data_IF_551346308826
#
_entry.id   IF_551346308826
#
_cell.length_a   1.000
_cell.length_b   1.000
_cell.length_c   1.000
_cell.angle_alpha   90.00
_cell.angle_beta   90.00
_cell.angle_gamma   90.00
#
_symmetry.space_group_name_H-M   'P 1'
#
loop_
_entity.id
_entity.type
_entity.pdbx_description
1 polymer ?
#
# COMPACT_ATOMS: atom_id res chain seq x y z
N UNK A 1 16.87 14.62 24.59
CA UNK A 1 15.52 14.11 24.00
C UNK A 1 14.58 15.51 24.75
N UNK A 2 13.51 16.12 23.72
CA UNK A 2 12.77 17.11 24.67
C UNK A 2 11.45 16.76 24.85
N UNK A 3 10.63 16.99 25.60
CA UNK A 3 9.74 16.97 26.26
C UNK A 3 8.36 17.17 25.42
N UNK A 4 7.17 17.22 25.73
CA UNK A 4 5.98 17.95 24.86
C UNK A 4 5.92 19.07 25.32
N UNK A 5 6.15 19.70 26.48
CA UNK A 5 6.10 20.63 27.13
C UNK A 5 7.28 21.53 26.57
N UNK A 6 8.15 21.31 26.33
CA UNK A 6 9.28 21.73 25.62
C UNK A 6 8.38 22.47 23.92
N UNK A 7 8.29 21.28 23.33
CA UNK A 7 7.68 21.74 22.13
C UNK A 7 6.52 22.93 22.48
N UNK A 8 5.12 22.56 23.03
CA UNK A 8 4.34 23.48 23.47
C UNK A 8 5.02 24.63 23.66
N UNK A 9 5.95 25.18 24.38
CA UNK A 9 6.89 26.36 24.86
C UNK A 9 6.99 26.84 23.61
N UNK A 10 8.13 25.92 23.22
CA UNK A 10 8.40 26.58 21.52
C UNK A 10 7.76 27.43 21.04
N UNK A 11 6.43 26.20 20.24
CA UNK A 11 5.31 26.70 19.43
C UNK A 11 4.38 27.89 19.73
N UNK A 12 4.35 28.24 21.13
CA UNK A 12 3.74 29.17 21.82
C UNK A 12 4.83 30.84 21.57
N UNK A 13 6.14 30.28 21.84
CA UNK A 13 7.44 31.27 21.17
C UNK A 13 7.47 31.54 19.95
N UNK A 14 7.24 30.84 19.05
CA UNK A 14 7.13 31.23 17.53
C UNK A 14 5.64 31.71 17.25
N UNK A 15 4.94 31.54 17.64
CA UNK A 15 2.98 31.81 17.42
C UNK A 15 3.51 33.77 16.66
N UNK A 16 2.68 33.80 15.92
CA UNK A 16 2.76 34.69 14.98
C UNK A 16 4.43 35.30 14.34
N UNK A 17 5.29 34.77 14.39
CA UNK A 17 6.46 34.64 13.81
C UNK A 17 6.38 34.53 12.23
N UNK A 18 7.48 34.80 11.39
CA UNK A 18 7.73 34.41 9.99
C UNK A 18 7.09 32.86 9.70
N UNK A 19 6.94 32.21 8.97
CA UNK A 19 6.99 31.03 8.69
C UNK A 19 8.32 30.06 8.93
N UNK A 20 9.32 30.66 8.53
CA UNK A 20 10.62 29.78 8.18
C UNK A 20 10.81 29.37 10.21
N UNK A 21 10.68 30.43 10.80
CA UNK A 21 10.62 30.07 12.91
C UNK A 21 10.28 28.50 12.83
N UNK A 22 9.24 28.13 11.80
CA UNK A 22 8.91 26.35 12.23
C UNK A 22 10.02 25.64 11.96
N UNK A 23 11.15 25.67 11.32
CA UNK A 23 12.49 25.22 11.18
C UNK A 23 13.04 24.49 12.44
N UNK A 24 12.80 25.32 13.40
CA UNK A 24 13.46 25.58 15.08
C UNK A 24 12.64 24.00 15.98
N UNK A 25 11.46 23.75 15.20
CA UNK A 25 10.56 22.45 15.68
C UNK A 25 11.32 21.28 15.12
N UNK A 26 12.29 20.94 14.60
CA UNK A 26 12.71 19.64 14.14
C UNK A 26 13.31 19.14 15.20
N UNK A 27 13.12 18.25 15.16
CA UNK A 27 13.65 16.64 16.51
C UNK A 27 12.64 16.04 17.21
N UNK A 28 13.07 15.39 17.83
CA UNK A 28 12.37 14.41 18.78
C UNK A 28 11.55 14.77 19.72
N UNK A 29 10.41 14.63 20.30
CA UNK A 29 9.85 15.35 21.28
C UNK A 29 8.99 14.21 21.92
N UNK A 30 9.32 13.58 23.39
CA UNK A 30 8.49 12.85 23.93
C UNK A 30 7.06 12.69 25.15
N UNK A 31 6.62 12.79 24.49
CA UNK A 31 5.05 12.77 24.79
C UNK A 31 4.45 11.25 25.89
N UNK A 32 3.59 10.99 26.30
CA UNK A 32 3.06 10.51 27.09
C UNK A 32 3.53 8.82 26.73
N UNK A 33 2.69 8.13 25.84
CA UNK A 33 2.89 7.09 25.31
C UNK A 33 3.65 6.48 24.06
N UNK A 34 3.95 7.97 23.82
CA UNK A 34 5.12 7.76 22.28
C UNK A 34 5.77 8.84 21.75
N UNK A 35 6.82 9.14 21.14
CA UNK A 35 7.50 9.99 20.68
C UNK A 35 7.58 10.53 19.23
N UNK A 36 6.97 11.78 19.49
CA UNK A 36 6.75 12.41 17.65
C UNK A 36 8.22 12.86 17.60
N UNK A 37 8.74 12.54 16.17
CA UNK A 37 9.82 13.37 15.39
C UNK A 37 9.20 14.38 14.48
N UNK A 38 9.62 15.13 14.22
CA UNK A 38 9.21 16.24 13.11
C UNK A 38 10.67 16.02 12.52
N UNK A 39 10.45 15.31 11.40
CA UNK A 39 11.78 15.11 10.27
C UNK A 39 12.20 15.94 9.05
N UNK A 40 10.82 16.62 8.73
CA UNK A 40 11.20 18.03 7.81
C UNK A 40 10.20 18.98 7.80
N UNK A 41 10.22 20.13 7.96
CA UNK A 41 9.47 21.32 8.23
C UNK A 41 9.07 21.76 6.49
N UNK A 42 8.42 21.88 6.13
CA UNK A 42 7.75 22.61 4.87
C UNK A 42 8.25 24.26 4.88
N UNK A 43 8.75 24.32 3.65
CA UNK A 43 9.36 25.73 3.72
C UNK A 43 8.48 27.10 3.70
N UNK A 44 7.40 26.67 3.30
CA UNK A 44 5.70 27.70 3.09
C UNK A 44 4.97 27.07 3.22
N UNK A 45 4.11 27.16 3.69
CA UNK A 45 2.24 26.69 3.99
C UNK A 45 1.71 26.58 2.54
N UNK A 46 2.55 26.67 1.26
CA UNK A 46 1.92 26.20 -0.09
C UNK A 46 2.85 25.20 -0.40
N UNK A 47 3.75 24.80 0.29
CA UNK A 47 5.10 23.77 -0.15
C UNK A 47 4.26 22.30 -0.15
N UNK A 48 5.13 20.88 -0.20
CA UNK A 48 4.55 20.21 0.32
C UNK A 48 4.72 19.51 2.14
N UNK A 49 3.37 19.01 2.51
CA UNK A 49 3.51 18.82 3.95
C UNK A 49 4.83 18.85 4.97
N UNK A 50 4.72 18.92 5.92
CA UNK A 50 5.65 18.59 6.96
C UNK A 50 6.08 17.40 6.79
N UNK A 51 7.23 16.49 7.06
CA UNK A 51 7.43 15.08 7.47
C UNK A 51 7.32 15.05 9.09
N UNK A 52 6.03 13.85 9.54
CA UNK A 52 6.35 13.59 11.07
C UNK A 52 5.99 11.82 10.77
N UNK A 53 6.82 11.56 11.73
CA UNK A 53 6.90 10.47 12.30
C UNK A 53 6.66 10.04 13.96
N UNK A 54 5.93 9.19 14.09
CA UNK A 54 5.67 8.61 15.79
C UNK A 54 6.33 7.20 16.09
N UNK A 55 7.08 6.92 16.60
CA UNK A 55 7.40 6.07 17.21
C UNK A 55 7.06 5.46 18.60
N UNK A 56 6.38 4.43 18.95
CA UNK A 56 6.10 3.51 19.98
C UNK A 56 6.69 2.57 20.55
N UNK A 57 7.13 2.38 21.38
CA UNK A 57 7.81 1.48 21.78
C UNK A 57 6.42 0.06 21.94
N UNK A 58 7.28 -1.05 21.55
CA UNK A 58 6.62 -2.29 21.52
C UNK A 58 5.48 -2.86 22.68
N UNK A 59 6.72 -2.29 23.99
CA UNK A 59 5.54 -3.34 25.77
C UNK A 59 4.49 -2.41 25.60
N UNK A 60 4.41 -0.94 25.43
CA UNK A 60 3.15 -0.05 25.39
C UNK A 60 2.36 -0.34 24.36
N UNK A 61 2.71 -0.65 23.09
CA UNK A 61 1.35 -1.44 22.03
C UNK A 61 0.79 -2.32 22.20
N UNK A 62 1.66 -3.18 22.75
CA UNK A 62 1.46 -4.45 23.34
C UNK A 62 0.75 -5.23 22.20
N UNK A 63 1.18 -5.15 20.69
CA UNK A 63 0.60 -6.04 19.87
C UNK A 63 1.20 -7.68 20.51
N UNK A 64 0.43 -8.87 20.44
CA UNK A 64 1.13 -10.13 20.84
C UNK A 64 2.06 -10.52 19.46
N UNK A 65 3.38 -11.25 20.06
CA UNK A 65 4.00 -11.22 18.82
C UNK A 65 3.47 -11.94 17.80
N UNK A 66 2.55 -13.23 18.21
CA UNK A 66 2.14 -14.49 17.43
C UNK A 66 1.59 -13.25 15.66
N UNK A 67 1.14 -11.97 15.79
CA UNK A 67 0.45 -11.06 15.33
C UNK A 67 1.79 -10.71 13.67
N UNK A 68 2.62 -10.69 14.22
CA UNK A 68 3.83 -9.96 13.14
C UNK A 68 5.21 -11.15 13.22
N UNK A 69 5.18 -12.22 13.89
CA UNK A 69 5.94 -13.63 13.83
C UNK A 69 6.96 -13.96 12.51
N UNK A 70 5.82 -13.66 11.66
CA UNK A 70 6.15 -14.23 10.33
C UNK A 70 6.12 -12.61 9.36
N UNK A 71 6.78 -12.55 7.85
CA UNK A 71 6.54 -11.73 7.00
C UNK A 71 5.46 -11.29 6.98
N UNK A 72 3.96 -12.40 5.99
CA UNK A 72 2.90 -12.29 5.31
C UNK A 72 2.05 -11.69 6.68
N UNK A 73 2.35 -12.02 8.26
CA UNK A 73 1.20 -11.28 8.97
C UNK A 73 1.73 -10.10 9.74
N UNK A 74 2.94 -9.75 9.64
CA UNK A 74 3.68 -8.63 10.00
C UNK A 74 3.08 -7.95 9.08
N UNK A 75 3.09 -7.68 7.78
CA UNK A 75 2.78 -7.02 6.56
C UNK A 75 1.12 -6.82 6.66
N UNK A 76 0.58 -7.97 6.54
CA UNK A 76 -1.14 -7.56 7.39
C UNK A 76 -1.39 -6.45 8.10
N UNK A 77 -0.93 -6.78 9.35
CA UNK A 77 -1.50 -5.84 10.50
C UNK A 77 -0.83 -4.81 10.46
N UNK A 78 0.31 -4.13 9.59
CA UNK A 78 1.20 -3.27 9.07
C UNK A 78 0.08 -2.58 8.31
N UNK A 79 -0.15 -3.41 7.38
CA UNK A 79 -1.35 -2.35 6.37
C UNK A 79 -2.45 -2.09 6.97
N UNK A 80 -3.67 -2.80 7.78
CA UNK A 80 -4.79 -2.65 8.82
C UNK A 80 -4.26 -1.55 9.50
N UNK A 81 -3.02 -1.59 10.51
CA UNK A 81 -2.84 -0.42 11.58
C UNK A 81 -3.16 1.16 10.66
N UNK A 82 -2.38 0.84 9.47
CA UNK A 82 -2.24 2.15 8.24
C UNK A 82 -3.91 2.70 8.09
N UNK A 83 -4.43 1.44 7.70
CA UNK A 83 -5.77 2.08 7.09
C UNK A 83 -6.71 2.77 8.32
N UNK A 84 -6.74 1.94 9.75
CA UNK A 84 -7.67 2.62 10.90
C UNK A 84 -6.70 3.73 11.45
N UNK A 85 -5.37 4.08 10.84
CA UNK A 85 -5.13 5.16 11.30
C UNK A 85 -5.45 6.30 10.46
N UNK A 86 -5.60 6.05 9.24
CA UNK A 86 -5.81 6.55 8.01
C UNK A 86 -7.45 7.55 8.53
N UNK A 87 -8.48 6.04 8.53
CA UNK A 87 -10.00 7.01 9.07
C UNK A 87 -9.93 7.07 10.17
N UNK A 88 -9.05 7.02 11.42
CA UNK A 88 -9.06 8.14 12.03
C UNK A 88 -8.48 9.74 11.74
N UNK A 89 -7.13 10.25 11.54
CA UNK A 89 -6.88 11.25 10.94
C UNK A 89 -7.87 11.94 9.88
N UNK A 90 -8.35 11.69 8.87
CA UNK A 90 -9.65 11.95 8.37
C UNK A 90 -10.61 12.79 8.53
N UNK A 91 -10.99 12.06 10.00
CA UNK A 91 -12.20 13.12 10.75
C UNK A 91 -11.63 14.35 11.10
N UNK A 92 -9.87 14.60 11.19
CA UNK A 92 -9.34 15.50 11.84
C UNK A 92 -8.86 16.44 10.73
N UNK A 93 -8.75 16.10 9.43
CA UNK A 93 -8.06 16.92 8.58
C UNK A 93 -8.66 17.81 7.91
N UNK A 94 -8.14 18.83 7.83
CA UNK A 94 -8.50 20.28 7.88
C UNK A 94 -9.26 21.20 8.81
N UNK A 95 -9.50 19.89 10.18
CA UNK A 95 -10.24 21.22 11.13
C UNK A 95 -9.61 21.89 11.46
N UNK A 96 -7.87 22.70 11.44
CA UNK A 96 -7.00 23.45 11.80
C UNK A 96 -7.31 24.42 10.64
N UNK A 97 -7.42 25.38 11.04
CA UNK A 97 -8.12 26.71 9.86
C UNK A 97 -6.12 27.23 9.85
N UNK A 98 -6.37 27.48 8.09
CA UNK A 98 -4.67 28.23 7.91
C UNK A 98 -5.02 28.25 6.11
N UNK A 99 -3.79 28.90 5.75
CA UNK A 99 -3.46 29.29 4.15
C UNK A 99 -2.99 27.64 3.59
N UNK A 100 -3.28 27.97 2.31
CA UNK A 100 -2.39 26.62 1.66
C UNK A 100 -3.01 25.60 2.13
N UNK A 101 -1.56 24.16 2.75
CA UNK A 101 -2.15 23.34 3.03
C UNK A 101 -1.99 23.30 4.84
N UNK A 102 -2.42 24.36 5.57
CA UNK A 102 -2.53 24.33 6.78
C UNK A 102 -3.91 22.84 7.50
N UNK A 103 -3.21 22.85 8.11
CA UNK A 103 -4.22 21.41 8.73
C UNK A 103 -4.76 20.25 8.00
N UNK A 104 -3.81 19.66 7.13
CA UNK A 104 -3.52 18.68 6.35
C UNK A 104 -3.19 17.93 7.28
N UNK A 105 -3.88 16.66 7.66
CA UNK A 105 -3.10 15.19 7.93
C UNK A 105 -3.38 13.98 6.93
N UNK A 106 -2.17 13.47 6.79
CA UNK A 106 -2.02 12.82 5.12
C UNK A 106 -1.16 11.64 5.86
N UNK A 107 -1.55 10.38 5.48
CA UNK A 107 -0.31 9.38 5.68
C UNK A 107 -0.92 8.15 4.42
N UNK A 108 0.08 7.52 4.05
CA UNK A 108 0.04 6.25 2.71
C UNK A 108 -1.23 5.85 2.48
N UNK A 109 -2.24 5.87 1.53
CA UNK A 109 -3.23 5.72 1.26
C UNK A 109 -3.51 3.68 0.86
N UNK A 110 -3.51 3.27 1.67
CA UNK A 110 -3.60 1.73 1.08
C UNK A 110 -4.98 1.34 -0.03
N UNK A 111 -4.51 0.30 -1.05
CA UNK A 111 -5.80 0.37 -2.16
C UNK A 111 -6.05 -1.18 -1.54
N UNK A 112 -6.31 -2.25 -2.31
CA UNK A 112 -7.41 -3.08 -1.95
C UNK A 112 -6.31 -4.36 -1.59
N UNK A 113 -4.87 -3.85 -2.30
CA UNK A 113 -3.65 -5.11 -2.34
C UNK A 113 -2.93 -4.87 -0.90
N UNK A 114 -2.52 -5.59 0.00
CA UNK A 114 -1.87 -5.78 1.01
C UNK A 114 -0.32 -5.53 0.47
N UNK A 115 0.34 -4.32 1.13
CA UNK A 115 1.69 -4.71 0.55
C UNK A 115 2.40 -3.25 1.84
N UNK A 116 3.76 -4.07 2.05
CA UNK A 116 4.66 -3.18 3.08
C UNK A 116 5.03 -2.75 2.13
N UNK A 117 4.87 -1.37 3.77
CA UNK A 117 5.03 0.45 3.17
C UNK A 117 5.71 0.77 4.56
N UNK A 118 6.99 1.81 3.74
CA UNK A 118 7.09 2.56 5.05
C UNK A 118 6.02 3.13 6.21
N UNK A 119 5.25 3.50 5.60
CA UNK A 119 3.64 4.41 6.59
C UNK A 119 3.62 3.88 7.99
N UNK A 120 4.04 2.55 8.13
CA UNK A 120 3.65 1.80 9.70
C UNK A 120 4.58 0.59 9.46
N UNK A 121 5.61 0.13 10.39
CA UNK A 121 6.94 -0.47 10.28
C UNK A 121 6.38 -1.18 11.80
N UNK A 122 6.68 -2.73 11.93
CA UNK A 122 6.96 -3.17 13.27
C UNK A 122 8.19 -4.09 12.91
N UNK A 123 8.77 -3.82 14.35
CA UNK A 123 9.94 -4.20 14.35
C UNK A 123 9.81 -5.54 14.66
N UNK A 124 10.09 -6.89 14.14
CA UNK A 124 9.92 -8.08 14.42
C UNK A 124 10.66 -8.40 16.02
N UNK A 125 11.30 -7.99 16.21
CA UNK A 125 12.56 -8.07 17.69
C UNK A 125 12.02 -7.28 18.92
N UNK A 126 11.35 -6.58 19.22
CA UNK A 126 10.90 -6.06 20.20
C UNK A 126 9.27 -5.23 20.38
N UNK A 127 8.42 -5.40 19.02
CA UNK A 127 7.52 -4.92 18.17
C UNK A 127 7.00 -3.70 18.51
N UNK A 128 8.27 -2.53 18.28
CA UNK A 128 8.28 -1.35 18.21
C UNK A 128 7.10 -0.60 17.37
N UNK A 129 6.24 0.11 17.00
CA UNK A 129 6.04 0.92 15.65
C UNK A 129 6.23 2.07 15.52
N UNK A 130 6.49 1.95 14.33
CA UNK A 130 6.90 3.37 13.76
C UNK A 130 6.04 3.76 13.05
N UNK A 131 5.49 5.04 12.44
CA UNK A 131 4.54 5.24 11.63
C UNK A 131 4.82 6.85 10.79
N UNK A 132 4.50 6.80 9.97
CA UNK A 132 5.17 7.97 9.31
C UNK A 132 4.23 9.17 8.35
N UNK A 133 3.68 9.83 8.81
CA UNK A 133 2.47 10.87 7.45
C UNK A 133 2.95 12.28 7.80
N UNK A 134 2.04 13.16 6.92
CA UNK A 134 2.35 14.09 6.22
C UNK A 134 1.35 15.00 7.57
N UNK A 135 1.80 16.47 8.06
CA UNK A 135 1.36 17.56 8.72
C UNK A 135 1.39 18.95 8.20
N UNK A 136 0.35 19.45 7.35
CA UNK A 136 0.73 21.18 7.11
C UNK A 136 0.57 21.82 8.05
N UNK A 137 1.30 22.50 8.22
CA UNK A 137 1.98 23.63 9.65
C UNK A 137 1.26 24.60 9.24
N UNK A 138 0.14 25.25 10.38
CA UNK A 138 -0.51 26.41 9.84
C UNK A 138 0.03 27.44 10.09
N UNK A 139 -0.24 28.28 8.95
CA UNK A 139 0.11 29.77 8.61
C UNK A 139 -1.50 30.44 8.22
N UNK A 140 -1.78 31.76 9.11
CA UNK A 140 -2.47 32.80 8.43
C UNK A 140 -1.50 33.40 7.16
N UNK A 141 -1.64 33.59 6.11
CA UNK A 141 -0.34 33.80 5.02
C UNK A 141 0.93 33.48 5.39
N UNK A 142 1.75 33.85 5.44
CA UNK A 142 3.27 33.49 5.78
C UNK A 142 3.28 33.47 7.25
N UNK A 143 2.60 34.07 8.14
CA UNK A 143 2.54 33.97 9.39
C UNK A 143 2.36 32.76 10.38
N UNK A 144 3.16 32.81 11.54
CA UNK A 144 2.64 31.22 12.18
C UNK A 144 1.39 30.96 12.90
N UNK A 145 0.80 30.29 12.39
CA UNK A 145 -0.74 29.59 13.69
C UNK A 145 -0.41 28.60 13.99
N UNK A 146 0.36 28.79 15.47
CA UNK A 146 1.19 27.42 16.33
C UNK A 146 -0.40 27.21 17.64
N UNK A 147 -1.12 27.60 17.21
CA UNK A 147 -2.35 27.70 17.93
C UNK A 147 -2.74 26.39 17.61
N UNK A 148 -3.25 26.51 16.24
CA UNK A 148 -3.81 25.01 15.15
C UNK A 148 -3.00 24.03 15.45
N UNK A 149 -1.28 24.26 15.10
CA UNK A 149 -1.16 23.36 15.49
C UNK A 149 -0.62 22.39 16.58
N UNK A 150 -1.01 23.32 17.97
CA UNK A 150 -0.95 22.69 19.56
C UNK A 150 -1.92 21.76 19.30
N UNK A 151 -3.22 21.94 18.37
CA UNK A 151 -4.39 21.56 18.37
C UNK A 151 -4.42 20.15 17.76
N UNK A 152 -3.45 20.24 16.92
CA UNK A 152 -2.56 18.73 15.99
C UNK A 152 -1.80 18.08 16.89
N UNK A 153 -1.14 18.50 17.77
CA UNK A 153 -0.20 17.38 18.13
C UNK A 153 -1.04 17.07 19.51
N UNK A 154 -1.32 17.85 20.34
CA UNK A 154 -1.40 18.01 21.27
C UNK A 154 -3.21 17.41 21.70
N UNK A 155 -3.92 17.30 20.73
CA UNK A 155 -5.58 17.33 21.00
C UNK A 155 -5.73 15.88 20.03
N UNK A 156 -5.97 16.39 18.60
CA UNK A 156 -6.15 15.13 17.59
C UNK A 156 -5.21 14.49 17.42
N UNK A 157 -3.70 14.03 17.27
CA UNK A 157 -2.61 12.70 17.23
C UNK A 157 -2.56 11.74 17.78
N UNK A 158 -2.36 11.93 19.39
CA UNK A 158 -2.72 11.79 20.30
C UNK A 158 -4.08 10.66 20.26
N UNK A 159 -5.16 11.08 20.35
CA UNK A 159 -6.29 10.53 20.01
C UNK A 159 -6.01 9.39 18.95
N UNK A 160 -6.05 9.98 17.74
CA UNK A 160 -5.68 8.60 16.45
C UNK A 160 -4.67 7.55 16.81
N UNK A 161 -3.26 8.17 17.41
CA UNK A 161 -2.25 7.20 17.96
C UNK A 161 -2.97 6.06 18.98
N UNK A 162 -3.48 6.64 20.05
CA UNK A 162 -4.13 5.53 21.02
C UNK A 162 -5.13 4.88 20.49
N UNK A 163 -6.05 5.43 19.18
CA UNK A 163 -7.24 4.59 19.03
C UNK A 163 -6.32 3.17 17.97
N UNK A 164 -5.35 3.75 16.79
CA UNK A 164 -4.90 2.71 16.23
C UNK A 164 -3.87 1.83 16.52
N UNK A 165 -2.87 2.17 17.30
CA UNK A 165 -1.71 1.51 17.40
C UNK A 165 -0.77 0.95 19.19
N UNK A 166 -2.46 0.77 19.57
CA UNK A 166 -2.34 0.31 20.90
C UNK A 166 -3.35 -1.00 21.06
N UNK A 167 -2.57 -2.30 20.83
CA UNK A 167 -3.63 -3.40 21.31
C UNK A 167 -4.87 -3.32 22.08
N UNK A 168 -4.73 -3.06 23.24
CA UNK A 168 -5.90 -3.14 23.73
C UNK A 168 -6.76 -2.08 23.61
N UNK A 169 -7.16 -1.14 22.89
CA UNK A 169 -7.69 -0.09 22.21
C UNK A 169 -8.06 -0.44 21.39
N UNK A 170 -7.28 -1.81 20.29
CA UNK A 170 -7.84 -1.88 18.93
C UNK A 170 -8.95 -2.98 18.98
N UNK A 171 -9.87 -2.94 17.16
CA UNK A 171 -10.57 -3.98 17.53
C UNK A 171 -9.73 -5.25 17.10
N UNK A 172 -9.58 -6.01 18.36
CA UNK A 172 -9.42 -7.48 18.59
C UNK A 172 -9.55 -8.40 17.58
N UNK A 173 -11.04 -8.37 17.36
CA UNK A 173 -11.49 -9.11 16.19
C UNK A 173 -11.39 -8.83 14.67
N UNK A 174 -11.25 -7.64 14.28
CA UNK A 174 -10.87 -7.51 12.70
C UNK A 174 -8.92 -7.98 12.58
N UNK A 175 -8.50 -7.38 13.88
CA UNK A 175 -6.95 -8.19 13.57
C UNK A 175 -6.87 -9.35 13.84
N UNK A 176 -7.63 -9.98 14.14
CA UNK A 176 -8.02 -11.45 14.18
C UNK A 176 -8.11 -11.87 12.44
N UNK A 177 -9.09 -11.60 12.24
CA UNK A 177 -9.72 -11.96 11.11
C UNK A 177 -8.89 -11.43 10.00
N UNK A 178 -7.85 -10.34 9.83
CA UNK A 178 -6.87 -9.80 8.91
C UNK A 178 -5.60 -10.94 8.86
N UNK A 179 -5.02 -11.10 10.25
CA UNK A 179 -4.10 -12.59 10.14
C UNK A 179 -4.63 -13.56 10.05
N UNK A 180 -5.90 -14.19 9.61
CA UNK A 180 -6.23 -15.26 9.60
C UNK A 180 -6.49 -15.23 8.15
N UNK A 181 -7.10 -14.27 7.37
CA UNK A 181 -7.24 -14.38 5.97
C UNK A 181 -5.47 -14.37 5.21
N UNK A 182 -4.77 -13.64 6.04
CA UNK A 182 -3.24 -13.45 5.56
C UNK A 182 -2.66 -15.47 5.32
N UNK A 183 -2.84 -15.78 6.62
CA UNK A 183 -2.18 -16.46 6.99
C UNK A 183 -2.85 -18.20 5.75
N UNK A 184 -4.39 -18.06 5.59
CA UNK A 184 -5.17 -18.81 4.65
C UNK A 184 -4.43 -18.27 3.04
N UNK A 185 -3.92 -16.96 2.92
CA UNK A 185 -3.65 -16.37 1.43
C UNK A 185 -2.31 -17.13 1.47
N UNK A 186 -1.51 -17.44 2.23
CA UNK A 186 -0.47 -17.65 2.27
C UNK A 186 -0.18 -19.37 2.34
N UNK A 187 -1.04 -19.77 2.76
CA UNK A 187 -1.38 -21.29 2.28
C UNK A 187 -1.53 -21.93 1.28
N UNK A 188 -2.27 -20.70 0.42
CA UNK A 188 -2.62 -21.49 -1.08
C UNK A 188 -1.46 -20.96 -1.85
N UNK A 189 -0.81 -19.81 -1.49
CA UNK A 189 0.51 -19.51 -1.85
C UNK A 189 1.34 -21.15 -1.71
N UNK A 190 1.33 -21.50 -1.07
CA UNK A 190 2.48 -22.47 -0.69
C UNK A 190 1.83 -24.39 -1.31
N UNK A 191 0.28 -24.41 -1.64
CA UNK A 191 -0.31 -25.48 -2.05
C UNK A 191 -0.24 -25.18 -3.82
N UNK A 192 -0.07 -23.79 -4.20
CA UNK A 192 0.15 -23.31 -5.76
C UNK A 192 1.47 -24.24 -6.06
N UNK A 193 2.53 -24.15 -5.53
CA UNK A 193 3.98 -24.44 -5.50
C UNK A 193 3.94 -26.30 -5.46
N UNK A 194 3.32 -26.51 -4.35
CA UNK A 194 2.85 -27.95 -4.28
C UNK A 194 2.34 -28.82 -4.94
N UNK A 195 1.48 -27.61 -5.58
CA UNK A 195 0.79 -28.85 -6.73
C UNK A 195 0.91 -28.29 -7.98
N UNK A 196 2.15 -27.76 -8.59
CA UNK A 196 2.91 -27.57 -9.79
C UNK A 196 1.35 -26.62 -10.57
N UNK A 197 1.40 -25.68 -9.90
CA UNK A 197 -0.15 -24.70 -10.28
C UNK A 197 1.07 -23.21 -10.39
N UNK A 198 0.69 -22.29 -11.23
CA UNK A 198 0.69 -21.18 -11.34
C UNK A 198 -0.14 -20.07 -10.91
N UNK A 199 -1.45 -20.35 -10.65
CA UNK A 199 -2.40 -19.97 -10.07
C UNK A 199 -3.51 -20.74 -9.23
N UNK A 200 -4.43 -19.71 -8.81
CA UNK A 200 -5.56 -20.36 -8.15
C UNK A 200 -6.35 -19.56 -8.34
N UNK A 201 -8.12 -19.90 -8.28
CA UNK A 201 -8.97 -18.73 -8.46
C UNK A 201 -10.29 -19.47 -7.36
N UNK A 202 -10.66 -19.16 -6.43
CA UNK A 202 -11.56 -19.47 -5.90
C UNK A 202 -12.76 -19.33 -6.37
N UNK A 203 -13.96 -19.80 -6.37
CA UNK A 203 -15.03 -20.50 -6.10
C UNK A 203 -15.91 -18.99 -5.59
N UNK A 204 -16.93 -18.08 -6.58
CA UNK A 204 -17.39 -17.28 -5.60
C UNK A 204 -16.79 -16.07 -5.91
N UNK A 205 -15.30 -16.25 -6.23
CA UNK A 205 -14.31 -14.85 -6.41
C UNK A 205 -15.24 -13.47 -7.14
N UNK A 206 -15.27 -12.34 -6.97
CA UNK A 206 -15.86 -11.40 -7.48
C UNK A 206 -14.56 -10.70 -8.38
N UNK A 207 -14.39 -11.23 -9.54
CA UNK A 207 -13.18 -10.64 -10.42
C UNK A 207 -13.83 -9.26 -11.26
N UNK A 208 -14.73 -8.68 -11.43
CA UNK A 208 -14.92 -7.45 -12.33
C UNK A 208 -14.73 -6.72 -11.20
N UNK A 209 -14.52 -5.15 -11.59
CA UNK A 209 -14.56 -3.94 -10.65
C UNK A 209 -15.43 -2.96 -11.04
N UNK A 210 -15.49 -2.60 -9.83
CA UNK A 210 -16.64 -1.54 -9.75
C UNK A 210 -16.41 -0.25 -11.05
N UNK A 211 -15.53 0.25 -11.57
CA UNK A 211 -15.46 0.92 -12.90
C UNK A 211 -13.52 0.41 -13.46
N UNK A 212 -13.36 1.52 -14.56
CA UNK A 212 -12.29 1.55 -14.94
C UNK A 212 -11.42 2.26 -14.29
N UNK A 213 -11.34 3.39 -13.08
CA UNK A 213 -10.91 3.57 -12.36
C UNK A 213 -11.18 3.13 -10.83
N UNK A 214 -11.76 2.47 -10.39
CA UNK A 214 -11.61 1.84 -8.79
C UNK A 214 -11.18 0.36 -9.02
N UNK A 215 -10.66 0.33 -8.43
CA UNK A 215 -10.20 -0.99 -7.93
C UNK A 215 -11.54 -1.67 -6.63
N UNK A 216 -12.21 -1.27 -6.57
CA UNK A 216 -13.41 -1.48 -5.58
C UNK A 216 -14.05 -3.10 -6.34
N UNK A 217 -14.59 -4.00 -5.65
CA UNK A 217 -15.60 -4.89 -6.17
C UNK A 217 -16.83 -4.68 -7.01
N UNK A 218 -17.25 -5.32 -7.88
CA UNK A 218 -18.57 -4.84 -8.72
C UNK A 218 -19.64 -5.20 -7.62
N UNK A 219 -20.77 -4.53 -7.06
CA UNK A 219 -21.62 -4.78 -6.28
C UNK A 219 -22.41 -6.45 -6.93
N UNK A 220 -22.37 -6.33 -8.27
CA UNK A 220 -23.66 -7.14 -8.60
C UNK A 220 -22.68 -7.84 -10.07
N UNK A 221 -21.40 -8.18 -9.49
CA UNK A 221 -20.59 -9.22 -10.49
C UNK A 221 -21.06 -10.53 -10.43
N UNK A 222 -20.81 -11.27 -11.59
CA UNK A 222 -21.20 -12.70 -11.67
C UNK A 222 -19.97 -13.44 -10.80
N UNK A 223 -20.18 -13.88 -9.88
CA UNK A 223 -18.98 -14.92 -9.30
C UNK A 223 -18.53 -15.93 -10.47
N UNK A 224 -17.25 -16.18 -9.89
CA UNK A 224 -16.27 -16.56 -10.64
C UNK A 224 -16.74 -18.39 -10.09
N UNK A 225 -16.93 -19.39 -11.17
CA UNK A 225 -17.28 -21.12 -11.16
C UNK A 225 -16.05 -21.40 -11.88
N UNK A 226 -15.35 -22.62 -11.41
CA UNK A 226 -14.60 -23.32 -12.10
C UNK A 226 -15.27 -24.16 -13.00
N UNK A 227 -14.59 -24.80 -13.82
CA UNK A 227 -14.72 -25.85 -14.75
C UNK A 227 -14.46 -26.81 -13.64
N UNK A 228 -15.37 -28.19 -13.97
CA UNK A 228 -14.73 -29.27 -13.25
C UNK A 228 -13.66 -29.78 -13.24
N UNK A 229 -12.77 -29.69 -14.53
CA UNK A 229 -11.96 -30.27 -15.06
C UNK A 229 -10.34 -29.77 -14.46
N UNK A 230 -11.02 -28.50 -13.94
CA UNK A 230 -9.88 -27.66 -13.47
C UNK A 230 -10.00 -27.34 -11.92
N UNK A 231 -11.01 -28.45 -11.25
CA UNK A 231 -11.52 -27.87 -9.83
C UNK A 231 -10.42 -28.53 -8.83
N UNK A 232 -9.81 -28.06 -8.08
CA UNK A 232 -9.02 -28.21 -6.82
C UNK A 232 -9.34 -27.92 -5.92
N UNK A 233 -9.32 -28.45 -4.87
CA UNK A 233 -9.31 -28.27 -3.49
C UNK A 233 -8.68 -28.10 -2.86
N UNK A 234 -8.42 -27.03 -1.80
CA UNK A 234 -7.21 -26.50 -0.56
C UNK A 234 -8.04 -26.85 0.32
N UNK A 235 -7.18 -27.22 1.31
CA UNK A 235 -8.21 -27.07 3.14
C UNK A 235 -7.12 -25.46 3.46
N UNK A 236 -7.86 -24.82 4.26
CA UNK A 236 -7.17 -23.73 4.73
C UNK A 236 -7.14 -23.90 6.10
N UNK A 237 -6.55 -23.41 7.24
CA UNK A 237 -6.79 -23.34 8.59
C UNK A 237 -7.45 -22.77 8.94
N UNK A 238 -8.16 -21.69 8.27
CA UNK A 238 -9.26 -20.98 9.05
C UNK A 238 -10.63 -20.51 8.55
N UNK A 239 -10.28 -20.47 7.13
CA UNK A 239 -11.17 -20.42 6.05
C UNK A 239 -12.07 -22.09 6.33
N UNK A 240 -11.51 -22.74 6.52
CA UNK A 240 -11.66 -24.65 5.82
C UNK A 240 -11.35 -24.83 4.82
N UNK A 241 -12.23 -26.15 3.66
CA UNK A 241 -12.37 -26.32 2.44
C UNK A 241 -12.40 -24.88 1.35
N UNK A 242 -11.71 -25.01 1.00
CA UNK A 242 -12.46 -23.99 -0.75
C UNK A 242 -11.57 -24.60 -1.83
N UNK A 243 -12.96 -24.31 -2.90
CA UNK A 243 -12.83 -25.19 -4.04
C UNK A 243 -12.45 -24.25 -5.00
N UNK A 244 -11.55 -24.41 -6.34
CA UNK A 244 -11.61 -23.44 -7.24
C UNK A 244 -10.79 -23.84 -8.29
N UNK A 245 -10.79 -22.71 -9.09
CA UNK A 245 -9.61 -23.18 -10.76
C UNK A 245 -8.54 -23.41 -10.31
N UNK A 246 -7.32 -24.49 -10.72
CA UNK A 246 -6.28 -24.63 -10.28
C UNK A 246 -5.49 -24.52 -11.56
N UNK A 247 -4.59 -23.06 -11.92
CA UNK A 247 -4.15 -23.24 -13.69
C UNK A 247 -2.98 -23.88 -13.21
N UNK A 248 -2.43 -25.49 -13.93
CA UNK A 248 -1.53 -26.16 -14.03
C UNK A 248 -0.05 -25.12 -14.49
N UNK A 249 1.06 -25.10 -14.02
CA UNK A 249 1.98 -24.88 -14.68
C UNK A 249 1.96 -25.23 -16.24
N UNK A 250 2.63 -24.44 -17.23
CA UNK A 250 2.33 -24.19 -18.70
C UNK A 250 2.23 -23.23 -19.15
N UNK A 251 1.72 -23.53 -20.48
CA UNK A 251 0.43 -22.44 -21.05
C UNK A 251 -1.04 -22.68 -21.44
N UNK A 252 -1.10 -22.11 -20.66
CA UNK A 252 -3.20 -22.06 -20.55
C UNK A 252 -3.64 -20.54 -21.48
N UNK A 253 -4.67 -21.15 -22.46
CA UNK A 253 -5.37 -20.30 -23.49
C UNK A 253 -6.76 -19.49 -22.44
N UNK A 254 -6.85 -18.63 -22.52
CA UNK A 254 -7.80 -17.68 -22.35
C UNK A 254 -8.21 -17.74 -23.50
N UNK A 255 -9.97 -17.81 -23.51
CA UNK A 255 -10.35 -17.84 -25.23
C UNK A 255 -11.74 -18.05 -24.89
N UNK A 256 -12.68 -16.61 -25.91
CA UNK A 256 -14.18 -16.46 -25.67
C UNK A 256 -13.97 -15.27 -26.56
N UNK A 257 -15.42 -14.52 -26.88
CA UNK A 257 -15.87 -13.78 -27.63
C UNK A 257 -15.42 -12.40 -27.09
N UNK A 258 -15.60 -11.51 -27.50
CA UNK A 258 -14.90 -10.04 -27.00
C UNK A 258 -16.13 -9.70 -25.78
N UNK A 259 -15.45 -8.95 -24.57
CA UNK A 259 -16.48 -8.48 -23.74
C UNK A 259 -17.02 -9.76 -22.72
N UNK A 260 -16.51 -10.60 -22.87
CA UNK A 260 -16.87 -12.27 -22.03
C UNK A 260 -16.30 -12.66 -20.26
N UNK A 261 -15.02 -11.21 -19.97
CA UNK A 261 -14.73 -11.33 -19.27
C UNK A 261 -13.37 -11.94 -18.99
N UNK A 262 -12.70 -12.23 -20.27
CA UNK A 262 -10.99 -12.65 -20.25
C UNK A 262 -10.01 -11.77 -19.71
N UNK A 263 -9.98 -10.64 -19.82
CA UNK A 263 -9.47 -9.81 -19.42
C UNK A 263 -9.95 -9.50 -17.89
N UNK A 264 -10.67 -9.39 -17.52
CA UNK A 264 -11.09 -9.61 -16.20
C UNK A 264 -10.64 -10.37 -15.38
N UNK A 265 -10.60 -11.91 -16.00
CA UNK A 265 -9.94 -12.72 -15.39
C UNK A 265 -8.15 -13.13 -15.29
N UNK A 266 -8.09 -12.16 -16.36
CA UNK A 266 -6.36 -12.30 -16.55
C UNK A 266 -5.67 -11.17 -15.38
N UNK A 267 -6.73 -9.94 -15.43
CA UNK A 267 -6.83 -8.64 -14.78
C UNK A 267 -6.18 -9.37 -13.26
N UNK A 268 -7.58 -10.04 -12.61
CA UNK A 268 -7.28 -10.81 -11.30
C UNK A 268 -6.55 -11.69 -11.20
N UNK A 269 -5.74 -12.55 -12.21
CA UNK A 269 -4.39 -13.36 -11.57
C UNK A 269 -3.21 -12.27 -11.91
N UNK A 270 -3.12 -10.97 -12.58
CA UNK A 270 -2.57 -10.13 -12.55
C UNK A 270 -1.81 -9.61 -11.43
N UNK A 271 -2.70 -9.65 -10.67
CA UNK A 271 -2.86 -8.82 -8.80
C UNK A 271 -2.24 -9.38 -8.13
N UNK A 272 -2.93 -11.23 -8.35
CA UNK A 272 -3.12 -12.02 -7.84
C UNK A 272 -1.54 -13.09 -7.05
N UNK A 273 -0.50 -11.70 -7.29
CA UNK A 273 0.73 -11.74 -6.86
C UNK A 273 0.73 -11.34 -5.39
N UNK A 274 -0.21 -10.32 -5.36
CA UNK A 274 -0.46 -9.29 -3.88
C UNK A 274 -1.38 -10.18 -3.03
N UNK A 275 -1.74 -10.52 -1.80
CA UNK A 275 -2.71 -10.59 -1.07
C UNK A 275 -3.37 -9.02 -1.16
N UNK A 276 -4.96 -9.48 -0.83
CA UNK A 276 -6.07 -8.71 -1.25
C UNK A 276 -7.02 -8.41 0.85
N UNK A 277 -7.30 -7.85 1.30
CA UNK A 277 -7.99 -7.42 2.18
C UNK A 277 -9.45 -7.96 2.23
N UNK A 278 -10.13 -8.71 2.66
CA UNK A 278 -11.29 -9.03 3.05
C UNK A 278 -12.10 -8.48 2.31
N UNK A 279 -13.38 -9.04 1.47
CA UNK A 279 -14.37 -8.16 1.17
C UNK A 279 -13.69 -7.75 -0.30
N UNK A 280 -12.81 -7.75 -0.82
CA UNK A 280 -12.34 -7.65 -2.15
C UNK A 280 -13.01 -7.99 -3.28
N UNK A 281 -12.91 -9.18 -3.10
CA UNK A 281 -13.93 -10.35 -3.96
C UNK A 281 -12.31 -11.02 -4.78
N UNK A 282 -11.19 -10.55 -4.50
CA UNK A 282 -10.14 -11.24 -5.00
C UNK A 282 -9.14 -11.77 -3.94
N UNK A 283 -9.57 -11.86 -2.64
CA UNK A 283 -8.59 -12.40 -1.66
C UNK A 283 -8.27 -13.69 -1.66
N UNK A 284 -9.06 -14.51 -2.34
CA UNK A 284 -8.35 -16.09 -2.33
C UNK A 284 -8.12 -16.25 -3.79
N UNK A 285 -8.00 -15.12 -5.26
CA UNK A 285 -7.12 -15.30 -5.82
C UNK A 285 -6.39 -15.06 -6.17
N UNK A 286 -5.41 -16.00 -6.17
CA UNK A 286 -3.24 -15.99 -5.83
C UNK A 286 -2.47 -16.69 -7.36
N UNK A 287 -1.57 -16.05 -7.48
CA UNK A 287 -0.77 -16.47 -8.66
C UNK A 287 0.61 -16.88 -7.74
N UNK A 288 1.23 -17.17 -8.73
CA UNK A 288 2.62 -17.43 -8.55
C UNK A 288 3.24 -15.46 -8.16
N UNK A 289 4.24 -15.81 -6.47
CA UNK A 289 4.65 -14.17 -6.62
C UNK A 289 5.68 -13.52 -7.91
N UNK A 290 5.93 -14.89 -8.59
CA UNK A 290 7.26 -14.27 -9.56
C UNK A 290 5.94 -13.89 -10.81
N UNK A 291 4.87 -13.74 -10.98
CA UNK A 291 3.99 -14.18 -12.16
C UNK A 291 4.58 -11.98 -12.94
N UNK A 292 4.67 -12.23 -14.22
CA UNK A 292 4.72 -10.60 -14.86
C UNK A 292 3.99 -10.90 -16.20
N UNK A 293 3.23 -9.70 -15.81
CA UNK A 293 2.24 -9.18 -17.27
C UNK A 293 2.99 -8.65 -18.26
N UNK A 294 3.46 -9.12 -19.44
CA UNK A 294 3.99 -8.42 -20.59
C UNK A 294 3.03 -7.70 -21.64
N UNK A 295 3.64 -6.76 -22.20
CA UNK A 295 2.70 -5.95 -23.53
C UNK A 295 3.36 -5.23 -23.75
N UNK A 296 3.32 -5.02 -25.25
CA UNK A 296 4.16 -4.29 -26.12
C UNK A 296 4.25 -2.80 -25.15
N UNK A 297 5.17 -1.92 -25.64
CA UNK A 297 5.48 -0.71 -25.25
C UNK A 297 6.23 -0.27 -25.83
N UNK A 298 5.76 0.13 -26.93
CA UNK A 298 6.70 0.98 -27.87
C UNK A 298 7.52 2.38 -27.16
N UNK A 299 8.81 2.46 -28.04
CA UNK A 299 9.26 3.81 -27.66
C UNK A 299 10.41 3.59 -26.47
N UNK A 300 10.22 2.42 -25.61
CA UNK A 300 10.84 2.64 -24.42
C UNK A 300 12.09 1.93 -24.86
N UNK A 301 13.61 2.49 -23.76
CA UNK A 301 14.63 2.06 -23.84
C UNK A 301 15.09 0.29 -23.60
N UNK A 302 16.01 0.10 -24.24
CA UNK A 302 16.60 -0.77 -24.05
C UNK A 302 18.07 -0.75 -23.75
N UNK A 303 18.55 -1.54 -22.80
CA UNK A 303 20.11 -1.87 -22.30
C UNK A 303 20.98 -2.71 -22.04
N UNK A 304 21.62 -3.57 -22.95
CA UNK A 304 22.34 -4.51 -23.07
C UNK A 304 21.43 -5.56 -22.50
N UNK A 305 20.45 -5.74 -22.99
CA UNK A 305 19.06 -6.91 -22.97
C UNK A 305 19.33 -8.17 -23.99
N UNK A 306 19.58 -9.18 -23.90
CA UNK A 306 19.93 -10.20 -24.86
C UNK A 306 18.07 -10.55 -25.13
N UNK A 307 17.66 -10.62 -26.56
CA UNK A 307 16.64 -10.62 -27.20
C UNK A 307 16.64 -11.86 -28.25
N UNK A 308 18.01 -12.32 -28.48
CA UNK A 308 17.74 -13.20 -29.30
C UNK A 308 17.58 -14.42 -29.58
N UNK A 309 16.78 -14.78 -28.28
CA UNK A 309 15.32 -15.72 -28.88
C UNK A 309 14.06 -15.54 -29.50
N UNK A 310 13.88 -13.83 -29.81
CA UNK A 310 12.82 -13.66 -30.22
C UNK A 310 13.10 -12.69 -31.41
N UNK A 311 14.37 -11.89 -31.34
CA UNK A 311 14.74 -11.69 -32.40
C UNK A 311 15.72 -11.51 -33.20
N UNK A 312 16.17 -12.04 -34.10
CA UNK A 312 17.23 -12.06 -34.86
C UNK A 312 17.50 -11.11 -36.12
N UNK A 313 18.69 -11.10 -36.23
CA UNK A 313 19.25 -10.79 -37.77
C UNK A 313 18.57 -9.10 -37.71
N UNK A 314 18.51 -8.24 -36.94
CA UNK A 314 18.90 -6.83 -37.30
C UNK A 314 19.44 -6.06 -38.16
N UNK A 315 18.73 -4.91 -38.72
CA UNK A 315 19.13 -4.49 -39.98
C UNK A 315 20.20 -3.52 -39.84
N UNK A 316 21.38 -3.42 -40.50
CA UNK A 316 22.83 -3.29 -40.31
C UNK A 316 23.74 -3.71 -39.54
N UNK A 317 23.66 -5.06 -38.72
CA UNK A 317 24.77 -6.31 -38.68
C UNK A 317 24.74 -5.63 -36.86
N UNK A 318 24.00 -4.97 -36.65
CA UNK A 318 24.07 -4.55 -34.57
C UNK A 318 24.47 -5.93 -34.18
N UNK A 319 25.47 -5.73 -33.50
CA UNK A 319 25.28 -7.48 -32.49
C UNK A 319 24.73 -7.47 -31.55
N UNK A 320 23.58 -8.42 -30.91
CA UNK A 320 22.66 -8.10 -30.06
C UNK A 320 23.19 -8.48 -29.08
N UNK A 321 24.34 -9.73 -28.72
CA UNK A 321 24.56 -10.02 -27.75
C UNK A 321 25.32 -8.71 -26.36
N UNK A 322 25.44 -7.95 -26.78
CA UNK A 322 25.67 -6.52 -26.34
C UNK A 322 25.62 -5.29 -26.30
N UNK A 323 24.94 -4.80 -27.80
CA UNK A 323 24.57 -3.89 -28.00
C UNK A 323 22.96 -3.03 -27.60
N UNK A 324 23.02 -1.65 -27.36
CA UNK A 324 21.92 -0.29 -27.34
C UNK A 324 22.11 0.11 -29.17
N UNK A 325 21.47 -0.17 -29.17
CA UNK A 325 20.77 1.14 -30.85
C UNK A 325 19.43 2.29 -30.38
N UNK A 326 19.95 3.65 -29.82
CA UNK A 326 18.82 4.33 -29.83
C UNK A 326 18.23 3.88 -30.75
N UNK A 327 16.50 3.50 -30.65
CA UNK A 327 15.88 3.59 -31.88
C UNK A 327 14.83 4.65 -32.03
N UNK A 328 15.83 5.36 -33.12
CA UNK A 328 15.25 6.82 -33.52
C UNK A 328 13.87 6.33 -34.75
N UNK A 329 12.93 6.16 -34.02
CA UNK A 329 11.53 6.08 -34.75
C UNK A 329 11.29 7.26 -35.50
N UNK A 330 12.12 7.53 -36.93
CA UNK A 330 11.59 8.98 -37.60
C UNK A 330 10.69 8.21 -37.85
N UNK A 331 9.62 9.17 -37.79
CA UNK A 331 8.32 9.11 -38.70
C UNK A 331 8.16 10.21 -39.56
N UNK A 332 8.08 9.18 -41.37
CA UNK A 332 7.95 9.61 -41.97
C UNK A 332 6.58 9.94 -42.31
N UNK A 333 6.01 11.43 -41.92
CA UNK A 333 4.83 12.19 -42.53
C UNK A 333 5.12 11.57 -43.90
N UNK A 334 4.44 10.90 -44.78
CA UNK A 334 3.93 11.15 -46.02
C UNK A 334 3.01 12.25 -46.39
N UNK A 335 3.34 13.17 -46.86
CA UNK A 335 2.33 14.38 -47.99
C UNK A 335 1.81 13.54 -48.26
N UNK A 336 0.40 13.79 -48.21
CA UNK A 336 -0.81 13.87 -49.58
C UNK A 336 -1.71 15.08 -49.73
N UNK A 337 -1.79 15.13 -51.04
CA UNK A 337 -2.44 16.35 -51.57
C UNK A 337 -3.16 17.02 -51.06
#
# INVERSE_FOLDING_TARGET
MKSAQDLRKLLNEIHRKSYPAYKGTKGSYRFADYILQIDHVQGDPFASPSKVSVAIDGQLARFPKQLFDKKYKRIALQDYLTRVFYQKIERFNFKAKGSGKSGLLSVSRCGQEILERTACTIDPANGNVLVRMEVGFPANGRTINSGELIKIFFEFLPECVKESFFYPCADQKKIEQTIFLAEDQQVIREEILKRNLSAFVANGSILPRESGISSRPMKNGVPFRSPKEMEVEIELPHRGKITGMGIPCGITLIVGGGYHGKSTLLNALEVGVYNHIAGDGREYVISDDTAVKLRAEDGRSIKKTDISMFINNLPNKKIQRHSIPKMQVEVLRRRQM
#
